data_IF_122666409204
#
_entry.id   IF_122666409204
#
_cell.length_a   1.000
_cell.length_b   1.000
_cell.length_c   1.000
_cell.angle_alpha   90.00
_cell.angle_beta   90.00
_cell.angle_gamma   90.00
#
_symmetry.space_group_name_H-M   'P 1'
#
loop_
_entity.id
_entity.type
_entity.pdbx_description
1 polymer ?
#
# COMPACT_ATOMS: atom_id res chain seq x y z
N UNK A 1 -45.40 -29.53 15.86
CA UNK A 1 -44.11 -30.67 15.72
C UNK A 1 -43.80 -30.08 14.08
N UNK A 2 -43.13 -28.75 14.06
CA UNK A 2 -42.94 -28.46 12.37
C UNK A 2 -41.89 -27.37 12.06
N UNK A 3 -41.47 -27.39 13.24
CA UNK A 3 -40.13 -25.92 12.69
C UNK A 3 -38.85 -26.32 12.52
N UNK A 4 -37.97 -27.92 12.40
CA UNK A 4 -36.68 -28.12 12.01
C UNK A 4 -36.48 -28.62 11.10
N UNK A 5 -37.53 -28.75 9.83
CA UNK A 5 -37.10 -29.15 8.21
C UNK A 5 -37.16 -27.72 7.42
N UNK A 6 -37.95 -26.53 7.73
CA UNK A 6 -37.74 -24.97 7.30
C UNK A 6 -36.18 -24.50 7.19
N UNK A 7 -35.64 -24.79 8.75
CA UNK A 7 -34.39 -23.88 8.80
C UNK A 7 -33.63 -24.72 8.07
N UNK A 8 -33.78 -26.34 7.74
CA UNK A 8 -32.38 -27.14 7.44
C UNK A 8 -32.65 -26.73 5.10
N UNK A 9 -33.93 -26.11 4.96
CA UNK A 9 -33.94 -25.94 3.67
C UNK A 9 -33.69 -24.74 3.29
N UNK A 10 -34.14 -23.61 4.00
CA UNK A 10 -33.19 -22.57 3.84
C UNK A 10 -31.51 -22.19 4.17
N UNK A 11 -30.80 -22.97 5.02
CA UNK A 11 -29.57 -22.84 4.64
C UNK A 11 -29.02 -23.43 4.07
N UNK A 12 -29.47 -24.29 3.09
CA UNK A 12 -29.33 -25.22 2.08
C UNK A 12 -29.48 -24.82 0.14
N UNK A 13 -30.39 -23.89 0.63
CA UNK A 13 -30.82 -22.91 -0.41
C UNK A 13 -29.68 -21.98 -0.63
N UNK A 14 -29.28 -20.97 0.71
CA UNK A 14 -28.85 -20.14 0.69
C UNK A 14 -26.77 -20.34 0.37
N UNK A 15 -26.81 -21.99 1.12
CA UNK A 15 -25.48 -22.61 0.81
C UNK A 15 -25.07 -22.79 -0.41
N UNK A 16 -26.09 -23.05 -1.73
CA UNK A 16 -26.53 -23.46 -2.87
C UNK A 16 -26.23 -22.15 -4.07
N UNK A 17 -26.93 -20.93 -3.49
CA UNK A 17 -26.73 -19.43 -4.15
C UNK A 17 -25.11 -18.88 -3.92
N UNK A 18 -24.68 -19.37 -2.70
CA UNK A 18 -23.24 -18.75 -2.85
C UNK A 18 -22.09 -19.81 -3.34
N UNK A 19 -22.70 -21.32 -3.19
CA UNK A 19 -21.81 -21.85 -3.96
C UNK A 19 -21.38 -21.78 -5.85
N UNK A 20 -22.64 -21.04 -6.26
CA UNK A 20 -23.18 -20.91 -7.62
C UNK A 20 -22.61 -19.65 -8.31
N UNK A 21 -22.63 -18.63 -7.23
CA UNK A 21 -21.99 -17.60 -7.12
C UNK A 21 -20.08 -17.64 -7.53
N UNK A 22 -19.44 -18.34 -6.65
CA UNK A 22 -18.32 -18.19 -6.34
C UNK A 22 -18.00 -19.37 -7.61
N UNK A 23 -18.67 -20.03 -8.09
CA UNK A 23 -18.10 -20.82 -9.33
C UNK A 23 -18.26 -20.00 -10.94
N UNK A 24 -19.10 -19.28 -10.94
CA UNK A 24 -19.17 -18.07 -12.14
C UNK A 24 -17.83 -17.18 -12.22
N UNK A 25 -17.68 -16.90 -10.53
CA UNK A 25 -16.79 -15.80 -10.59
C UNK A 25 -15.32 -16.57 -10.86
N UNK A 26 -15.52 -17.42 -10.10
CA UNK A 26 -14.03 -18.94 -10.71
C UNK A 26 -13.63 -19.63 -12.26
N UNK A 27 -14.87 -19.04 -12.73
CA UNK A 27 -14.91 -19.17 -14.46
C UNK A 27 -14.29 -18.02 -15.36
N UNK A 28 -14.86 -16.89 -14.70
CA UNK A 28 -14.45 -15.72 -15.17
C UNK A 28 -12.70 -15.57 -15.28
N UNK A 29 -12.28 -15.75 -14.00
CA UNK A 29 -10.88 -16.02 -13.49
C UNK A 29 -10.22 -16.64 -14.01
N UNK A 30 -10.71 -17.93 -14.52
CA UNK A 30 -9.68 -19.18 -15.48
C UNK A 30 -9.71 -18.74 -17.41
N UNK A 31 -10.24 -17.54 -17.72
CA UNK A 31 -9.93 -17.50 -19.01
C UNK A 31 -8.52 -16.27 -19.58
N UNK A 32 -8.29 -16.14 -17.84
CA UNK A 32 -6.95 -14.98 -17.84
C UNK A 32 -5.92 -15.87 -18.63
N UNK A 33 -4.83 -15.87 -19.43
CA UNK A 33 -3.56 -16.14 -19.66
C UNK A 33 -2.23 -15.56 -18.65
N UNK A 34 -2.36 -16.60 -17.88
CA UNK A 34 -1.43 -15.73 -17.01
C UNK A 34 0.25 -15.92 -17.62
N UNK A 35 0.58 -16.98 -18.14
CA UNK A 35 1.56 -17.42 -18.42
C UNK A 35 2.47 -16.58 -19.55
N UNK A 36 1.12 -16.13 -20.02
CA UNK A 36 1.61 -14.68 -21.94
C UNK A 36 1.56 -13.42 -20.76
N UNK A 37 1.06 -12.93 -19.67
CA UNK A 37 1.21 -11.99 -19.23
C UNK A 37 2.27 -11.89 -18.35
N UNK A 38 2.72 -13.51 -17.64
CA UNK A 38 4.24 -12.70 -16.54
C UNK A 38 4.89 -13.17 -17.69
N UNK A 39 5.46 -13.45 -18.47
CA UNK A 39 6.42 -13.88 -19.65
C UNK A 39 6.77 -12.07 -19.92
N UNK A 40 5.75 -11.55 -20.78
CA UNK A 40 6.02 -10.26 -20.84
C UNK A 40 5.90 -9.32 -19.87
N UNK A 41 5.83 -10.10 -18.52
CA UNK A 41 6.04 -8.50 -17.29
C UNK A 41 7.73 -8.92 -17.30
N UNK A 42 8.31 -10.23 -17.39
CA UNK A 42 9.60 -10.51 -17.02
C UNK A 42 10.30 -9.70 -18.27
N UNK A 43 9.95 -9.70 -19.01
CA UNK A 43 10.42 -8.87 -20.37
C UNK A 43 10.10 -7.49 -20.45
N UNK A 44 9.58 -7.20 -19.63
CA UNK A 44 9.30 -5.44 -19.26
C UNK A 44 8.86 -5.04 -20.40
N UNK A 45 7.61 -5.64 -20.95
CA UNK A 45 6.90 -5.18 -22.09
C UNK A 45 5.17 -4.86 -22.14
N UNK A 46 4.89 -5.00 -20.92
CA UNK A 46 3.72 -4.66 -20.13
C UNK A 46 3.70 -2.99 -19.70
N UNK A 47 2.82 -2.28 -19.73
CA UNK A 47 2.88 -0.99 -20.07
C UNK A 47 1.13 -0.25 -18.77
N UNK A 48 1.69 0.96 -18.58
CA UNK A 48 0.53 1.53 -17.65
C UNK A 48 -0.10 0.89 -17.24
N UNK A 49 -1.39 0.82 -17.06
CA UNK A 49 -2.51 0.01 -16.24
C UNK A 49 -2.23 -1.42 -16.11
N UNK A 50 -1.56 -1.97 -16.72
CA UNK A 50 -1.11 -3.57 -16.55
C UNK A 50 0.17 -3.64 -16.01
N UNK A 51 0.74 -2.83 -15.40
CA UNK A 51 2.07 -2.70 -14.58
C UNK A 51 1.28 -2.45 -13.37
N UNK A 52 0.27 -1.86 -13.13
CA UNK A 52 -0.51 -1.42 -11.80
C UNK A 52 -0.97 -2.56 -11.71
N UNK A 53 -1.52 -3.65 -12.64
CA UNK A 53 -2.46 -5.21 -12.41
C UNK A 53 -1.56 -6.27 -12.11
N UNK A 54 -0.10 -6.13 -11.99
CA UNK A 54 0.56 -7.19 -11.82
C UNK A 54 0.83 -7.54 -10.33
N UNK A 55 0.72 -7.07 -9.40
CA UNK A 55 0.37 -7.64 -7.62
C UNK A 55 -0.92 -8.21 -7.70
N UNK A 56 -2.22 -7.62 -8.70
CA UNK A 56 -3.33 -7.82 -8.12
C UNK A 56 -3.49 -9.40 -8.48
N UNK A 57 -2.57 -9.74 -10.49
CA UNK A 57 -3.08 -10.90 -10.68
C UNK A 57 -2.03 -12.28 -9.92
N UNK A 58 -0.83 -11.84 -9.46
CA UNK A 58 -0.41 -12.37 -8.35
C UNK A 58 -1.15 -12.83 -7.35
N UNK A 59 -1.79 -12.47 -6.91
CA UNK A 59 -2.90 -12.72 -5.59
C UNK A 59 -3.85 -13.02 -6.32
N UNK A 60 -4.58 -13.09 -7.20
CA UNK A 60 -5.76 -13.73 -7.89
C UNK A 60 -4.90 -14.57 -7.87
N UNK A 61 -3.63 -15.05 -8.84
CA UNK A 61 -3.06 -16.87 -9.40
C UNK A 61 -3.36 -17.78 -7.76
N UNK A 62 -2.59 -16.38 -7.12
CA UNK A 62 -2.33 -17.57 -5.48
C UNK A 62 -3.62 -17.99 -4.89
N UNK A 63 -5.01 -16.73 -4.80
CA UNK A 63 -6.39 -17.74 -4.37
C UNK A 63 -6.94 -18.71 -4.86
N UNK A 64 -7.07 -18.50 -6.28
CA UNK A 64 -7.36 -19.47 -7.28
C UNK A 64 -6.64 -20.41 -7.30
N UNK A 65 -5.35 -21.15 -7.31
CA UNK A 65 -4.76 -22.12 -7.49
C UNK A 65 -4.91 -22.54 -5.73
N UNK A 66 -4.43 -21.64 -5.03
CA UNK A 66 -4.57 -22.41 -3.44
C UNK A 66 -5.97 -22.78 -2.67
N UNK A 67 -7.04 -22.21 -2.85
CA UNK A 67 -8.45 -22.51 -2.36
C UNK A 67 -9.01 -23.86 -3.88
N UNK A 68 -8.46 -23.89 -4.96
CA UNK A 68 -9.60 -25.23 -5.69
C UNK A 68 -8.57 -26.19 -5.62
N UNK A 69 -7.30 -25.94 -4.75
CA UNK A 69 -7.07 -27.46 -4.53
C UNK A 69 -7.03 -27.85 -2.96
N UNK A 70 -8.41 -27.29 -2.68
CA UNK A 70 -8.28 -27.67 -0.87
C UNK A 70 -7.43 -26.75 0.29
N UNK A 71 -6.34 -26.00 -0.31
CA UNK A 71 -5.40 -24.82 0.77
C UNK A 71 -4.51 -25.83 0.89
N UNK A 72 -3.70 -26.35 -0.64
CA UNK A 72 -3.07 -27.45 -0.94
C UNK A 72 -1.73 -26.18 -1.29
N UNK A 73 -0.68 -25.35 -0.35
CA UNK A 73 0.42 -24.99 -0.93
C UNK A 73 1.31 -25.35 -2.32
N UNK A 74 1.17 -26.36 -2.54
CA UNK A 74 2.32 -27.15 -3.14
C UNK A 74 1.90 -26.65 -4.40
N UNK A 75 0.65 -26.67 -4.47
CA UNK A 75 -0.21 -26.28 -6.29
C UNK A 75 -0.12 -25.46 -6.43
N UNK A 76 0.20 -23.73 -5.98
CA UNK A 76 0.48 -23.14 -6.18
C UNK A 76 2.02 -22.48 -7.27
N UNK A 77 1.79 -22.35 -7.93
CA UNK A 77 3.70 -21.47 -8.59
C UNK A 77 4.32 -21.14 -7.35
N UNK A 78 5.64 -21.71 -7.24
CA UNK A 78 6.72 -21.42 -6.39
C UNK A 78 7.57 -19.90 -6.10
N UNK A 79 7.59 -19.56 -7.44
CA UNK A 79 7.87 -18.22 -7.34
C UNK A 79 6.61 -16.81 -7.30
N UNK A 80 5.11 -17.17 -7.22
CA UNK A 80 4.01 -16.69 -6.05
C UNK A 80 4.40 -16.57 -4.84
N UNK A 81 4.29 -17.98 -4.62
CA UNK A 81 4.92 -17.85 -3.34
C UNK A 81 5.72 -17.34 -2.48
N UNK A 82 7.15 -17.35 -3.70
CA UNK A 82 8.00 -16.57 -2.66
C UNK A 82 8.03 -15.11 -3.35
N UNK A 83 7.05 -14.50 -3.84
CA UNK A 83 6.90 -13.46 -4.08
C UNK A 83 6.05 -12.63 -2.94
N UNK A 84 5.08 -13.16 -3.09
CA UNK A 84 3.96 -13.21 -1.44
C UNK A 84 4.81 -12.97 -0.19
N UNK A 85 5.68 -14.45 0.20
CA UNK A 85 6.39 -14.25 1.07
C UNK A 85 7.77 -13.07 1.39
N UNK A 86 7.99 -12.66 0.49
CA UNK A 86 8.85 -11.42 0.46
C UNK A 86 8.37 -10.24 0.74
N UNK A 87 6.77 -10.27 0.03
CA UNK A 87 6.30 -8.82 0.36
C UNK A 87 5.51 -8.89 1.99
N UNK A 88 5.36 -9.85 2.62
CA UNK A 88 5.10 -10.10 3.87
C UNK A 88 6.13 -9.63 4.68
N UNK A 89 7.50 -10.25 4.49
CA UNK A 89 8.41 -9.82 4.86
C UNK A 89 8.87 -8.56 5.32
N UNK A 90 8.52 -7.72 4.32
CA UNK A 90 8.78 -6.15 4.20
C UNK A 90 7.82 -5.63 5.01
N UNK A 91 6.45 -6.00 5.49
CA UNK A 91 5.27 -5.59 6.04
C UNK A 91 5.68 -5.84 7.58
N UNK A 92 5.96 -7.31 7.88
CA UNK A 92 7.08 -7.50 9.03
C UNK A 92 7.57 -6.42 9.98
N UNK A 93 8.93 -6.04 8.40
CA UNK A 93 9.79 -5.19 8.80
C UNK A 93 9.56 -3.69 8.73
N UNK A 94 7.64 -3.58 9.02
CA UNK A 94 7.65 -1.99 9.20
C UNK A 94 7.19 -1.30 7.97
N UNK A 95 7.05 -1.83 6.94
CA UNK A 95 6.77 -1.64 5.91
C UNK A 95 5.23 -1.65 5.59
N UNK A 96 4.12 -0.46 4.64
CA UNK A 96 3.33 -0.55 5.15
C UNK A 96 2.13 -0.81 3.86
N UNK A 97 0.83 -1.93 4.08
CA UNK A 97 0.32 -2.75 3.18
C UNK A 97 0.49 -2.29 1.68
N UNK A 98 0.12 -1.13 1.51
CA UNK A 98 -0.20 -0.34 0.59
C UNK A 98 1.00 -0.35 -0.26
N UNK A 99 2.19 -0.18 0.00
CA UNK A 99 3.44 -0.29 -0.16
C UNK A 99 4.09 -2.01 -0.87
N UNK A 100 3.54 -2.77 0.09
CA UNK A 100 4.48 -4.31 -0.47
C UNK A 100 3.47 -4.96 -1.02
N UNK A 101 2.13 -4.74 -0.97
CA UNK A 101 0.86 -5.08 -1.95
C UNK A 101 0.58 -3.67 -2.81
N UNK A 102 1.04 -3.03 -3.79
CA UNK A 102 0.76 -2.07 -4.27
C UNK A 102 -0.67 -2.53 -5.56
N UNK A 103 -1.67 -2.00 -4.99
CA UNK A 103 -3.32 -2.13 -5.55
C UNK A 103 -3.39 -0.89 -6.58
N UNK A 104 -3.72 -1.14 -7.87
CA UNK A 104 -4.35 0.01 -8.85
C UNK A 104 -5.00 0.91 -8.41
N UNK A 105 -5.78 0.69 -7.78
CA UNK A 105 -7.07 1.58 -6.80
C UNK A 105 -6.26 2.09 -6.05
N UNK A 106 -5.14 1.78 -4.90
CA UNK A 106 -4.78 2.24 -3.83
C UNK A 106 -4.21 3.30 -4.27
N UNK A 107 -4.29 4.61 -3.21
CA UNK A 107 -3.70 5.96 -3.70
C UNK A 107 -2.01 5.91 -3.28
N UNK A 108 -0.79 5.94 -4.23
CA UNK A 108 0.67 6.05 -3.77
C UNK A 108 0.72 6.47 -3.17
N UNK A 109 1.10 6.20 -1.39
CA UNK A 109 1.46 6.40 -0.48
C UNK A 109 2.09 8.03 -0.58
N UNK A 110 1.89 9.35 -0.18
CA UNK A 110 1.96 10.86 -0.91
C UNK A 110 3.01 10.52 -0.01
N UNK A 111 3.83 9.81 0.98
CA UNK A 111 4.85 9.79 1.75
C UNK A 111 6.25 8.36 1.26
N UNK A 112 5.47 8.17 -0.05
CA UNK A 112 6.27 6.53 -0.50
C UNK A 112 8.07 6.63 -0.89
N UNK A 113 8.12 8.24 -1.30
CA UNK A 113 9.38 8.79 -1.03
C UNK A 113 10.42 9.31 -0.08
N UNK A 114 9.85 9.56 0.95
CA UNK A 114 10.27 9.85 2.35
C UNK A 114 10.72 8.92 3.06
N UNK A 115 11.79 9.34 3.42
CA UNK A 115 12.13 8.40 5.33
C UNK A 115 11.69 8.77 6.04
N UNK A 116 11.51 8.57 7.23
CA UNK A 116 10.94 8.53 8.47
C UNK A 116 11.55 9.85 9.34
N UNK A 117 12.33 10.46 8.96
CA UNK A 117 12.70 11.89 9.06
C UNK A 117 12.35 12.67 8.00
N UNK A 118 12.58 12.49 7.09
CA UNK A 118 11.51 13.21 5.67
C UNK A 118 10.32 13.35 5.97
N UNK A 119 9.24 12.30 6.45
CA UNK A 119 8.00 12.54 6.76
C UNK A 119 7.74 13.26 7.59
N UNK A 120 8.12 13.25 8.52
CA UNK A 120 8.59 14.28 10.39
C UNK A 120 8.54 15.90 9.74
N UNK A 121 9.66 15.98 8.95
CA UNK A 121 10.22 16.86 8.25
C UNK A 121 8.83 17.35 7.64
N UNK A 122 8.20 17.02 6.64
CA UNK A 122 7.59 17.81 6.14
C UNK A 122 6.04 17.43 6.91
N UNK A 123 6.03 17.29 7.26
CA UNK A 123 4.26 17.30 8.94
C UNK A 123 4.43 18.62 9.56
N UNK A 124 5.69 18.65 10.08
CA UNK A 124 6.12 20.35 10.87
C UNK A 124 6.34 21.09 9.52
N UNK A 125 6.30 20.99 8.78
CA UNK A 125 6.72 22.10 7.55
C UNK A 125 5.20 22.97 6.97
N UNK A 126 4.52 21.50 7.05
CA UNK A 126 2.72 21.89 6.31
C UNK A 126 2.00 22.33 7.55
N UNK A 127 2.07 21.48 8.60
CA UNK A 127 1.23 22.38 10.14
C UNK A 127 1.85 23.31 10.56
N UNK A 128 2.71 24.10 10.29
CA UNK A 128 3.36 25.51 10.45
C UNK A 128 2.64 26.28 9.55
N UNK A 129 2.43 25.76 8.13
CA UNK A 129 2.19 26.67 6.98
C UNK A 129 0.92 26.97 6.87
N UNK A 130 0.13 25.71 7.02
CA UNK A 130 -1.29 25.97 7.53
C UNK A 130 -2.04 26.91 9.13
N UNK A 131 -0.94 26.75 9.78
CA UNK A 131 -1.57 27.40 11.22
C UNK A 131 -1.14 29.44 10.94
N UNK A 132 0.21 29.05 10.07
CA UNK A 132 0.28 30.63 9.25
C UNK A 132 -0.68 31.15 8.31
N UNK A 133 -1.73 30.22 7.77
CA UNK A 133 -2.88 30.74 6.39
C UNK A 133 -3.70 30.63 7.70
N UNK A 134 -3.76 30.34 8.83
CA UNK A 134 -5.29 30.15 9.43
C UNK A 134 -4.68 31.62 10.70
N UNK A 135 -4.03 31.49 10.57
CA UNK A 135 -3.35 33.15 11.49
C UNK A 135 -1.86 33.52 11.18
N UNK A 136 -2.04 34.61 10.39
CA UNK A 136 -0.77 35.43 9.94
C UNK A 136 0.32 35.79 10.61
N UNK A 137 -0.25 36.32 11.59
CA UNK A 137 0.44 36.85 13.14
C UNK A 137 0.66 36.05 13.64
N UNK A 138 0.43 34.78 13.59
CA UNK A 138 1.33 33.59 14.86
C UNK A 138 2.91 33.92 14.77
N UNK A 139 4.00 33.62 15.45
CA UNK A 139 4.50 33.60 15.91
C UNK A 139 5.33 32.17 15.58
N UNK A 140 6.16 31.81 14.30
CA UNK A 140 6.70 30.62 14.09
C UNK A 140 7.65 29.53 14.85
N UNK A 141 8.05 30.74 15.96
CA UNK A 141 8.95 30.39 16.92
C UNK A 141 7.95 29.63 17.68
N UNK A 142 6.60 29.90 18.49
CA UNK A 142 5.50 28.94 18.80
C UNK A 142 5.08 28.08 18.34
N UNK A 143 4.69 27.79 17.29
CA UNK A 143 4.70 27.01 16.39
C UNK A 143 5.14 25.48 16.01
N UNK A 144 6.69 25.76 15.79
CA UNK A 144 7.63 24.80 16.30
C UNK A 144 7.55 24.50 17.44
N UNK A 145 7.96 25.37 18.51
CA UNK A 145 8.01 24.80 20.26
C UNK A 145 6.52 23.57 20.15
N UNK A 146 5.41 24.09 19.75
CA UNK A 146 4.19 22.87 20.07
C UNK A 146 4.38 21.97 19.04
N UNK A 147 5.25 22.05 17.94
CA UNK A 147 5.33 20.52 17.39
C UNK A 147 6.51 19.65 17.73
N UNK A 148 7.73 20.37 18.71
CA UNK A 148 8.73 20.06 19.18
C UNK A 148 7.89 18.69 20.40
N UNK A 149 7.08 19.28 21.08
CA UNK A 149 6.48 18.85 21.99
C UNK A 149 5.80 17.23 21.62
N UNK A 150 4.54 17.61 20.11
CA UNK A 150 3.97 17.10 19.90
C UNK A 150 4.36 15.89 19.13
N UNK A 151 5.99 16.01 18.26
CA UNK A 151 6.87 14.29 18.06
C UNK A 151 8.02 14.68 19.02
N UNK A 152 7.65 14.82 20.28
CA UNK A 152 8.58 14.26 21.37
C UNK A 152 10.01 14.93 21.00
N UNK A 153 10.79 16.11 20.57
CA UNK A 153 11.88 16.19 19.91
C UNK A 153 12.31 17.26 20.21
N UNK A 154 13.75 17.47 20.01
CA UNK A 154 14.22 18.86 20.18
C UNK A 154 14.24 19.80 19.82
N UNK A 155 13.72 21.13 20.16
CA UNK A 155 13.32 22.54 19.29
C UNK A 155 13.98 22.51 18.24
N UNK A 156 15.98 22.52 18.35
CA UNK A 156 16.76 22.55 17.64
C UNK A 156 16.51 21.90 16.36
N UNK A 157 16.04 20.39 16.60
CA UNK A 157 15.91 19.07 15.52
C UNK A 157 14.38 19.80 14.52
N UNK A 158 13.28 19.76 15.47
CA UNK A 158 12.18 20.48 14.37
C UNK A 158 12.31 21.33 13.90
N UNK A 159 13.11 22.90 14.42
CA UNK A 159 13.51 24.32 13.47
C UNK A 159 14.20 23.68 12.75
N UNK A 160 15.58 22.51 12.57
CA UNK A 160 16.02 22.69 11.32
C UNK A 160 15.55 21.53 10.22
N UNK A 161 14.58 20.83 10.99
CA UNK A 161 13.57 20.59 9.73
C UNK A 161 12.45 21.14 9.25
N UNK A 162 12.13 21.76 9.68
CA UNK A 162 11.54 23.22 9.33
C UNK A 162 12.48 23.90 7.85
N UNK A 163 13.36 24.27 8.20
CA UNK A 163 14.01 25.52 7.39
C UNK A 163 14.49 24.25 6.30
N UNK A 164 15.00 23.08 6.45
CA UNK A 164 16.03 22.51 5.36
C UNK A 164 14.64 21.91 4.46
N UNK A 165 13.21 22.13 4.80
CA UNK A 165 12.15 21.78 4.00
C UNK A 165 11.51 22.75 3.49
N UNK A 166 11.51 23.92 4.16
CA UNK A 166 11.05 25.55 4.04
C UNK A 166 12.13 25.37 2.64
N UNK A 167 13.37 25.59 2.50
CA UNK A 167 13.98 25.92 1.60
C UNK A 167 14.07 25.33 0.60
N UNK A 168 14.35 24.10 0.75
CA UNK A 168 13.85 23.09 -0.54
C UNK A 168 12.61 23.29 -1.06
N UNK A 169 11.57 23.52 -0.68
CA UNK A 169 10.56 23.72 -1.42
C UNK A 169 10.12 25.27 -2.15
N UNK A 170 10.53 26.39 -1.33
CA UNK A 170 10.63 27.86 -1.58
C UNK A 170 11.39 28.40 -2.27
N UNK A 171 12.25 27.78 -2.34
CA UNK A 171 13.58 28.42 -3.39
C UNK A 171 13.87 27.50 -4.17
N UNK A 172 12.91 26.55 -4.85
CA UNK A 172 12.92 25.34 -5.76
C UNK A 172 14.47 24.64 -5.85
N UNK A 173 14.82 24.11 -4.90
CA UNK A 173 16.17 23.60 -4.63
C UNK A 173 15.59 22.05 -4.94
N UNK A 174 14.03 21.56 -4.20
CA UNK A 174 13.88 20.48 -3.90
C UNK A 174 13.54 19.71 -2.84
N UNK A 175 13.42 18.27 -2.63
CA UNK A 175 13.07 17.75 -1.06
C UNK A 175 14.75 17.49 -0.47
N UNK A 176 15.03 17.63 0.08
CA UNK A 176 16.50 17.25 0.29
C UNK A 176 16.66 16.14 0.40
N UNK A 177 17.98 15.40 0.00
CA UNK A 177 17.86 13.92 -0.91
C UNK A 177 17.92 13.07 1.07
N UNK A 178 18.59 13.30 1.98
CA UNK A 178 18.32 13.29 3.48
C UNK A 178 17.16 12.48 3.44
N UNK A 179 16.34 13.44 3.51
CA UNK A 179 14.45 13.36 4.12
C UNK A 179 13.98 11.98 2.84
N UNK A 180 14.03 11.96 1.55
CA UNK A 180 14.29 10.86 0.63
C UNK A 180 14.94 9.49 0.82
N UNK A 181 14.06 8.70 0.29
CA UNK A 181 14.18 7.40 0.52
C UNK A 181 15.49 7.07 -0.84
N UNK A 182 16.75 6.70 -0.58
CA UNK A 182 17.49 6.74 -1.97
C UNK A 182 16.76 4.90 -2.71
N UNK A 183 16.17 5.63 -3.62
CA UNK A 183 16.08 4.40 -4.72
C UNK A 183 17.41 3.69 -5.23
N UNK A 184 17.68 2.91 -3.93
CA UNK A 184 19.01 2.14 -5.40
C UNK A 184 18.56 1.48 -5.98
N UNK A 185 19.36 2.39 -7.19
CA UNK A 185 18.89 1.43 -8.97
C UNK A 185 19.48 -0.30 -8.88
N UNK A 186 18.27 -1.13 -8.56
CA UNK A 186 18.38 -2.46 -8.84
C UNK A 186 17.22 -2.88 -10.73
#
# INVERSE_FOLDING_TARGET
MTDNKVLRFERRESQKCTDARTDDLLNEINTFDYDDYFDRASDGELHGDEKNEWVMRILELFCRDFFRNGGNPSKVPPWVMSYIARQIFKVLDGEQWERAFPLPWAQPDPYGNFTRCGKRAFDVWTSVRNALKQNPKAKVSHLLQAESARHNLSYEAVRGDYYAMKNGIEQGIGIPKKFLKIDDET
#
